data_IF_916164731016
#
_entry.id   IF_916164731016
#
_cell.length_a   1.000
_cell.length_b   1.000
_cell.length_c   1.000
_cell.angle_alpha   90.00
_cell.angle_beta   90.00
_cell.angle_gamma   90.00
#
_symmetry.space_group_name_H-M   'P 1'
#
loop_
_entity.id
_entity.type
_entity.pdbx_description
1 polymer ?
#
# COMPACT_ATOMS: atom_id res chain seq x y z
N UNK A 1 39.15 -9.07 -1.11
CA UNK A 1 38.05 -8.12 -0.84
C UNK A 1 37.25 -8.37 -1.63
N UNK A 2 36.19 -9.63 -0.77
CA UNK A 2 35.04 -9.86 -1.90
C UNK A 2 34.22 -8.79 -1.46
N UNK A 3 33.26 -8.74 -2.55
CA UNK A 3 31.99 -7.86 -2.71
C UNK A 3 30.85 -8.69 -2.48
N UNK A 4 30.26 -8.12 -1.30
CA UNK A 4 29.12 -9.26 -0.94
C UNK A 4 28.08 -8.33 -1.88
N UNK A 5 27.92 -8.94 -3.21
CA UNK A 5 26.51 -8.55 -4.08
C UNK A 5 25.19 -8.67 -3.38
N UNK A 6 24.72 -7.95 -2.47
CA UNK A 6 23.57 -8.48 -1.59
C UNK A 6 22.93 -8.15 -2.38
N UNK A 7 22.52 -8.17 -4.05
CA UNK A 7 21.22 -8.27 -5.00
C UNK A 7 20.63 -9.25 -4.35
N UNK A 8 19.43 -9.22 -3.73
CA UNK A 8 18.11 -10.30 -4.01
C UNK A 8 17.94 -10.33 -5.04
N UNK A 9 16.85 -11.27 -5.57
CA UNK A 9 16.45 -11.63 -7.23
C UNK A 9 15.66 -10.24 -7.50
N UNK A 10 15.11 -9.21 -7.20
CA UNK A 10 15.09 -8.26 -7.58
C UNK A 10 16.10 -7.01 -7.51
N UNK A 11 16.28 -7.43 -8.88
CA UNK A 11 17.24 -5.98 -8.88
C UNK A 11 16.99 -4.55 -9.05
N UNK A 12 16.26 -4.74 -8.28
CA UNK A 12 16.10 -3.19 -8.02
C UNK A 12 16.51 -2.74 -6.82
N UNK A 13 16.44 -0.93 -6.62
CA UNK A 13 17.17 -0.14 -5.52
C UNK A 13 16.06 -0.23 -4.65
N UNK A 14 15.66 -0.70 -3.36
CA UNK A 14 14.40 -0.30 -2.49
C UNK A 14 14.67 0.93 -1.68
N UNK A 15 14.01 1.71 -1.65
CA UNK A 15 13.26 3.03 -1.63
C UNK A 15 12.95 3.23 -0.12
N UNK A 16 13.92 4.08 0.73
CA UNK A 16 14.02 3.84 2.01
C UNK A 16 13.22 4.73 2.44
N UNK A 17 12.43 4.76 4.00
CA UNK A 17 11.80 5.66 4.35
C UNK A 17 11.81 7.37 4.16
N UNK A 18 11.79 7.88 3.78
CA UNK A 18 12.10 9.58 3.41
C UNK A 18 12.94 10.06 2.24
N UNK A 19 13.22 9.19 1.46
CA UNK A 19 13.92 9.25 0.18
C UNK A 19 12.83 9.20 -1.04
N UNK A 20 11.76 9.72 -0.66
CA UNK A 20 10.93 9.20 -2.01
C UNK A 20 10.65 10.39 -2.89
N UNK A 21 11.05 9.82 -4.33
CA UNK A 21 11.02 10.79 -5.34
C UNK A 21 9.99 11.72 -5.65
N UNK A 22 9.43 12.83 -6.39
CA UNK A 22 8.85 13.55 -6.76
C UNK A 22 8.30 12.99 -8.11
N UNK A 23 8.85 12.32 -8.74
CA UNK A 23 8.45 11.07 -9.90
C UNK A 23 7.36 9.87 -9.34
N UNK A 24 8.24 9.20 -8.78
CA UNK A 24 7.16 8.18 -8.19
C UNK A 24 6.34 8.56 -6.86
N UNK A 25 6.34 9.54 -6.33
CA UNK A 25 4.90 10.07 -5.46
C UNK A 25 4.07 10.67 -6.59
N UNK A 26 4.35 11.25 -7.50
CA UNK A 26 3.74 11.72 -9.31
C UNK A 26 2.84 10.50 -9.31
N UNK A 27 3.50 9.62 -9.56
CA UNK A 27 3.13 8.19 -10.40
C UNK A 27 2.51 7.23 -9.71
N UNK A 28 2.15 7.08 -8.73
CA UNK A 28 1.96 6.75 -6.96
C UNK A 28 0.14 7.28 -7.19
N UNK A 29 0.84 8.49 -6.97
CA UNK A 29 -0.83 9.46 -6.83
C UNK A 29 -2.34 9.68 -7.87
N UNK A 30 -1.09 9.37 -9.43
CA UNK A 30 -1.84 9.06 -10.49
C UNK A 30 -2.74 7.58 -10.47
N UNK A 31 -2.36 6.15 -10.21
CA UNK A 31 -2.55 5.67 -9.96
C UNK A 31 -3.61 5.59 -8.96
N UNK A 32 -3.27 6.43 -7.58
CA UNK A 32 -4.21 6.03 -6.50
C UNK A 32 -5.84 6.59 -6.82
N UNK A 33 -5.41 7.89 -7.69
CA UNK A 33 -6.45 8.55 -8.14
C UNK A 33 -7.51 7.96 -9.19
N UNK A 34 -6.75 6.83 -10.36
CA UNK A 34 -7.60 5.92 -10.97
C UNK A 34 -8.27 5.30 -10.52
N UNK A 35 -7.80 4.43 -9.58
CA UNK A 35 -8.50 3.61 -8.48
C UNK A 35 -10.20 3.80 -8.43
N UNK A 36 -10.77 2.58 -8.70
CA UNK A 36 -12.35 3.05 -8.95
C UNK A 36 -13.11 2.04 -8.14
N UNK A 37 -12.39 1.15 -7.23
CA UNK A 37 -12.73 0.45 -6.56
C UNK A 37 -12.91 1.05 -4.73
N UNK A 38 -13.02 2.31 -4.68
CA UNK A 38 -12.45 3.36 -3.50
C UNK A 38 -14.77 3.24 -3.24
N UNK A 39 -14.97 2.85 -1.98
CA UNK A 39 -16.20 3.63 -1.79
C UNK A 39 -16.06 4.69 -1.20
N UNK A 40 -16.59 5.95 -1.24
CA UNK A 40 -17.73 6.15 -2.43
C UNK A 40 -16.63 6.55 -3.75
N UNK A 41 -17.13 6.30 -4.81
CA UNK A 41 -16.27 5.93 -6.15
C UNK A 41 -15.15 7.93 -6.11
N UNK A 42 -14.64 7.93 -6.82
CA UNK A 42 -13.49 8.63 -6.78
C UNK A 42 -13.11 9.51 -5.92
N UNK A 43 -13.14 8.72 -4.69
CA UNK A 43 -13.05 9.18 -3.18
C UNK A 43 -11.21 9.60 -3.22
N UNK A 44 -10.56 9.05 -3.35
CA UNK A 44 -8.92 9.59 -3.49
C UNK A 44 -9.10 10.85 -4.00
N UNK A 45 -9.06 10.93 -5.19
CA UNK A 45 -9.23 11.97 -6.03
C UNK A 45 -9.95 13.44 -5.72
N UNK A 46 -10.94 12.90 -5.09
CA UNK A 46 -12.20 14.01 -4.09
C UNK A 46 -11.30 14.87 -2.98
N UNK A 47 -10.43 13.78 -2.34
CA UNK A 47 -10.03 14.20 -0.92
C UNK A 47 -8.59 15.11 -1.64
N UNK A 48 -7.99 14.43 -2.55
CA UNK A 48 -6.53 15.39 -3.63
C UNK A 48 -7.30 16.77 -3.54
N UNK A 49 -8.31 16.86 -4.34
CA UNK A 49 -9.04 18.56 -4.98
C UNK A 49 -9.50 18.96 -3.83
N UNK A 50 -9.63 18.71 -2.56
CA UNK A 50 -10.31 19.09 -1.27
C UNK A 50 -9.22 19.64 -0.52
N UNK A 51 -8.06 18.65 -0.66
CA UNK A 51 -6.51 19.10 0.11
C UNK A 51 -5.76 20.50 -1.01
N UNK A 52 -5.54 20.32 -2.06
CA UNK A 52 -5.24 21.03 -3.07
C UNK A 52 -5.66 22.48 -2.36
N UNK A 53 -7.60 22.90 -3.11
CA UNK A 53 -7.74 23.74 -2.38
C UNK A 53 -7.58 24.42 -0.96
N UNK A 54 -7.16 23.58 -0.22
CA UNK A 54 -7.02 23.91 1.49
C UNK A 54 -4.95 24.80 1.51
N UNK A 55 -4.08 23.69 0.81
CA UNK A 55 -2.95 23.98 0.91
C UNK A 55 -2.36 24.28 -0.70
N UNK A 56 -2.22 24.23 -1.63
CA UNK A 56 -1.94 24.67 -2.88
C UNK A 56 -2.34 25.78 -3.14
N UNK A 57 -0.56 26.40 -3.56
CA UNK A 57 -0.50 27.55 -4.49
C UNK A 57 -1.44 27.61 -5.51
N UNK A 58 -1.90 28.88 -5.65
CA UNK A 58 -2.63 29.04 -6.97
C UNK A 58 -1.68 29.50 -8.60
N UNK A 59 -1.98 28.62 -9.23
CA UNK A 59 -1.34 28.53 -10.29
C UNK A 59 -0.98 30.16 -11.25
N UNK A 60 -2.04 31.14 -10.63
CA UNK A 60 -1.45 32.63 -11.25
C UNK A 60 -2.31 33.45 -9.90
N UNK A 61 -1.71 34.57 -9.85
CA UNK A 61 -2.47 35.13 -8.54
C UNK A 61 -3.74 35.44 -9.11
N UNK A 62 -4.48 35.34 -7.77
CA UNK A 62 -5.86 35.47 -7.53
C UNK A 62 -6.54 34.50 -8.59
N UNK A 63 -5.83 32.73 -9.29
CA UNK A 63 -6.09 32.31 -9.92
C UNK A 63 -6.65 31.10 -8.75
N UNK A 64 -7.55 29.81 -9.36
CA UNK A 64 -7.57 28.57 -8.53
C UNK A 64 -6.80 28.39 -7.91
N UNK A 65 -6.45 26.93 -7.23
CA UNK A 65 -5.28 25.78 -6.57
C UNK A 65 -4.96 25.22 -7.83
N UNK A 66 -3.69 24.59 -7.87
CA UNK A 66 -2.84 23.95 -8.88
C UNK A 66 -3.41 22.53 -8.62
N UNK A 67 -3.95 21.99 -9.48
CA UNK A 67 -4.64 20.75 -8.57
C UNK A 67 -3.69 19.81 -9.21
N UNK A 68 -3.40 19.92 -10.80
CA UNK A 68 -2.24 18.94 -11.04
C UNK A 68 -1.04 18.68 -10.45
N UNK A 69 -0.91 17.30 -10.25
CA UNK A 69 0.32 16.70 -9.33
C UNK A 69 1.91 16.89 -10.17
N UNK A 70 1.73 17.39 -11.51
CA UNK A 70 2.72 17.48 -11.88
C UNK A 70 3.36 18.88 -11.65
N UNK A 71 2.45 19.82 -11.18
CA UNK A 71 2.48 21.46 -11.36
C UNK A 71 3.18 21.21 -9.73
N UNK A 72 3.03 20.23 -9.02
CA UNK A 72 3.12 20.93 -7.21
C UNK A 72 4.24 19.83 -7.02
N UNK A 73 5.09 20.53 -5.63
CA UNK A 73 5.99 19.94 -5.39
C UNK A 73 5.91 18.45 -4.52
N UNK A 74 7.14 18.01 -4.63
CA UNK A 74 7.27 17.10 -3.80
C UNK A 74 6.35 16.49 -2.24
N UNK A 75 6.71 17.75 -1.66
CA UNK A 75 6.72 17.76 -0.07
C UNK A 75 4.98 17.97 0.18
N UNK A 76 4.18 18.79 -0.97
CA UNK A 76 2.63 18.70 -1.09
C UNK A 76 2.01 17.43 -1.42
N UNK A 77 2.73 16.54 -2.59
CA UNK A 77 1.94 15.19 -2.95
C UNK A 77 2.51 14.61 -1.45
N UNK A 78 3.54 14.64 -1.05
CA UNK A 78 3.88 13.66 0.28
C UNK A 78 2.80 13.82 1.45
N UNK A 79 2.49 15.21 1.39
CA UNK A 79 1.45 15.64 2.81
C UNK A 79 0.46 15.09 2.50
N UNK A 80 -0.13 15.04 1.33
CA UNK A 80 -1.66 14.57 1.05
C UNK A 80 -1.42 12.82 0.81
N UNK A 81 -0.47 12.41 0.61
CA UNK A 81 -0.18 11.05 1.00
C UNK A 81 0.11 10.67 2.46
N UNK A 82 0.17 10.95 2.94
CA UNK A 82 0.46 10.67 4.70
C UNK A 82 -1.51 11.10 4.94
N UNK A 83 -1.84 11.85 4.52
CA UNK A 83 -3.32 12.27 5.01
C UNK A 83 -4.52 11.66 5.14
N UNK A 84 -3.87 10.54 3.91
CA UNK A 84 -4.37 8.99 3.25
C UNK A 84 -5.05 8.07 5.15
N UNK A 85 -6.31 8.32 5.17
CA UNK A 85 -5.95 7.13 6.51
C UNK A 85 -5.45 5.75 6.88
N UNK A 86 -4.52 5.87 7.94
CA UNK A 86 -4.12 4.69 7.47
C UNK A 86 -4.60 3.09 7.78
N UNK A 87 -5.64 3.04 8.32
CA UNK A 87 -6.05 1.66 7.94
C UNK A 87 -5.94 1.37 6.51
N UNK A 88 -6.05 2.19 5.03
CA UNK A 88 -6.38 2.23 3.77
C UNK A 88 -5.33 1.51 3.40
N UNK A 89 -3.73 2.28 4.17
CA UNK A 89 -2.37 2.20 3.51
C UNK A 89 -2.23 0.80 4.19
N UNK A 90 -2.50 0.05 5.41
CA UNK A 90 -2.55 -1.35 5.93
C UNK A 90 -3.02 -2.24 5.14
N UNK A 91 -4.24 -2.14 4.78
CA UNK A 91 -4.52 -2.94 3.85
C UNK A 91 -4.69 -3.06 2.42
N UNK A 92 -3.90 -1.95 1.42
CA UNK A 92 -3.23 -2.15 0.44
C UNK A 92 -1.95 -2.80 0.76
N UNK A 93 -1.11 -2.57 1.86
CA UNK A 93 -0.07 -3.34 1.62
C UNK A 93 -0.56 -5.03 2.11
N UNK A 94 -1.50 -5.09 2.76
CA UNK A 94 -1.45 -6.64 3.11
C UNK A 94 -2.32 -7.20 1.43
N UNK A 95 -2.95 -6.56 0.48
CA UNK A 95 -3.64 -6.72 -0.74
C UNK A 95 -2.43 -7.07 -1.71
N UNK A 96 -0.89 -6.31 -1.46
CA UNK A 96 0.29 -5.93 -2.23
C UNK A 96 0.66 -7.75 -1.66
N UNK A 97 0.29 -7.95 -0.26
CA UNK A 97 1.22 -9.67 0.37
C UNK A 97 0.65 -10.59 -0.13
N UNK A 98 -1.01 -10.30 -0.45
CA UNK A 98 -1.79 -11.31 -0.95
C UNK A 98 -1.63 -11.56 -2.64
N UNK A 99 -1.77 -10.64 -3.04
CA UNK A 99 -1.72 -11.10 -4.46
C UNK A 99 -0.30 -11.22 -4.76
N UNK A 100 1.14 -11.24 -4.23
CA UNK A 100 2.20 -11.59 -4.16
C UNK A 100 3.08 -12.83 -3.88
N UNK A 101 1.47 -13.64 -3.88
CA UNK A 101 1.75 -15.27 -3.66
C UNK A 101 2.27 -16.26 -4.94
N UNK A 102 2.23 -15.41 -5.98
CA UNK A 102 2.59 -15.71 -7.47
C UNK A 102 3.44 -14.26 -8.19
N UNK A 103 3.68 -13.27 -7.96
CA UNK A 103 4.84 -12.36 -8.59
C UNK A 103 5.93 -11.86 -7.76
N UNK A 104 6.09 -12.89 -6.14
CA UNK A 104 7.10 -12.21 -5.30
C UNK A 104 7.11 -10.94 -4.29
N UNK A 105 6.10 -10.48 -4.39
CA UNK A 105 6.00 -8.86 -3.76
C UNK A 105 5.46 -9.46 -1.85
N UNK A 106 5.38 -10.83 -1.87
CA UNK A 106 5.64 -11.05 -0.15
C UNK A 106 7.41 -11.38 0.42
N UNK A 107 8.11 -11.49 -0.31
CA UNK A 107 9.57 -11.75 -0.32
C UNK A 107 9.80 -10.48 -0.38
N UNK A 108 9.30 -9.78 -1.49
CA UNK A 108 9.82 -8.34 -1.03
C UNK A 108 9.35 -6.93 0.11
N UNK A 109 8.33 -7.45 0.66
CA UNK A 109 7.72 -6.82 1.84
C UNK A 109 8.69 -7.29 2.93
N UNK A 110 8.79 -8.92 2.70
CA UNK A 110 9.64 -9.33 4.12
C UNK A 110 11.24 -8.88 3.69
N UNK A 111 11.51 -8.65 2.95
CA UNK A 111 13.16 -8.00 2.32
C UNK A 111 13.24 -6.34 2.91
N UNK A 112 12.44 -5.90 2.54
CA UNK A 112 12.04 -4.50 3.04
C UNK A 112 11.98 -4.31 4.34
N UNK A 113 11.46 -5.01 4.75
CA UNK A 113 11.18 -4.68 6.80
C UNK A 113 12.29 -5.48 7.10
N UNK A 114 13.41 -6.34 6.44
CA UNK A 114 14.49 -6.67 7.35
C UNK A 114 15.45 -5.85 7.18
N UNK A 115 15.15 -4.15 6.02
CA UNK A 115 16.59 -3.69 6.02
C UNK A 115 15.99 -2.00 7.03
N UNK A 116 14.84 -1.86 6.67
CA UNK A 116 14.23 -0.72 7.20
C UNK A 116 13.62 -0.34 8.27
N UNK A 117 12.58 -1.71 8.49
CA UNK A 117 11.83 -1.99 9.72
C UNK A 117 12.22 -1.76 10.97
N UNK A 118 11.92 -1.09 12.20
CA UNK A 118 12.35 -0.41 13.56
C UNK A 118 12.51 -2.32 14.12
N UNK A 119 13.02 -1.90 14.98
CA UNK A 119 13.16 -3.57 15.83
C UNK A 119 11.96 -3.59 16.87
N UNK A 120 11.79 -4.79 16.77
CA UNK A 120 10.53 -5.39 17.90
C UNK A 120 10.96 -5.19 19.13
N UNK A 121 10.61 -3.83 20.26
CA UNK A 121 11.07 -3.68 21.69
C UNK A 121 12.45 -4.18 21.30
N UNK A 122 13.03 -5.02 22.24
CA UNK A 122 14.10 -5.09 22.77
C UNK A 122 15.02 -6.74 21.80
N UNK A 123 14.33 -6.76 21.20
CA UNK A 123 14.54 -7.90 20.13
C UNK A 123 15.49 -7.32 18.89
N UNK A 124 16.33 -8.14 18.47
CA UNK A 124 16.97 -8.00 16.74
C UNK A 124 15.53 -7.88 15.92
N UNK A 125 14.90 -8.89 15.87
CA UNK A 125 13.61 -9.26 15.00
C UNK A 125 12.79 -8.01 14.39
N UNK A 126 13.02 -7.89 13.35
CA UNK A 126 12.17 -6.77 12.94
C UNK A 126 10.64 -6.51 13.13
N UNK A 127 9.94 -6.16 13.06
CA UNK A 127 8.39 -5.11 12.53
C UNK A 127 8.05 -5.84 10.89
N UNK A 128 7.06 -6.60 11.51
CA UNK A 128 6.90 -7.16 9.70
C UNK A 128 5.17 -7.35 9.92
N UNK A 129 4.73 -6.70 10.41
CA UNK A 129 2.93 -6.37 10.79
C UNK A 129 2.82 -4.77 10.36
N UNK A 130 2.28 -4.99 9.03
CA UNK A 130 1.95 -3.25 8.46
C UNK A 130 1.04 -2.45 9.51
N UNK A 131 -0.22 -3.51 10.68
CA UNK A 131 -0.79 -2.44 11.39
C UNK A 131 0.49 -2.11 12.90
N UNK A 132 1.51 -2.08 12.65
CA UNK A 132 2.57 -1.94 13.47
C UNK A 132 3.90 -0.65 12.94
N UNK A 133 3.01 -0.51 12.32
CA UNK A 133 4.42 0.31 11.57
C UNK A 133 3.52 1.86 10.55
N UNK A 134 4.45 2.84 10.66
CA UNK A 134 4.08 4.25 10.22
C UNK A 134 3.40 4.36 8.69
N UNK A 135 2.67 4.71 8.58
CA UNK A 135 2.46 5.32 7.04
C UNK A 135 3.23 5.68 6.11
N UNK A 136 3.84 6.62 6.78
CA UNK A 136 5.33 7.02 5.35
C UNK A 136 6.49 5.61 5.27
N UNK A 137 6.40 4.59 6.46
CA UNK A 137 6.91 3.08 6.12
C UNK A 137 6.34 2.92 5.23
N UNK A 138 5.22 2.59 5.10
CA UNK A 138 4.52 1.72 4.21
C UNK A 138 4.19 2.48 2.82
N UNK A 139 3.81 3.73 3.09
CA UNK A 139 3.90 4.28 1.53
C UNK A 139 5.43 4.23 1.23
N UNK A 140 6.22 4.37 1.80
CA UNK A 140 7.76 3.93 1.08
C UNK A 140 8.17 2.44 0.52
N UNK A 141 7.24 1.71 0.94
CA UNK A 141 7.46 0.42 0.43
C UNK A 141 6.79 0.32 -0.50
N UNK A 142 5.18 0.46 -0.93
CA UNK A 142 4.30 0.69 -1.72
C UNK A 142 5.44 1.19 -3.62
N UNK A 143 5.70 2.45 -3.22
CA UNK A 143 6.63 3.30 -3.72
C UNK A 143 7.89 2.50 -4.30
N UNK A 144 8.26 1.74 -3.52
CA UNK A 144 9.61 1.09 -3.69
C UNK A 144 9.06 -0.21 -4.43
N UNK A 145 8.18 -0.74 -4.09
CA UNK A 145 7.45 -1.89 -5.12
C UNK A 145 6.89 -1.26 -6.75
N UNK A 146 6.40 -0.24 -6.43
CA UNK A 146 5.95 0.42 -7.93
C UNK A 146 6.99 0.66 -8.31
N UNK A 147 8.42 1.01 -7.97
CA UNK A 147 9.50 1.29 -9.03
C UNK A 147 10.06 0.07 -9.59
N UNK A 148 9.81 -0.79 -8.57
CA UNK A 148 10.72 -2.39 -9.61
C UNK A 148 9.41 -3.17 -10.09
N UNK A 149 8.01 -2.61 -10.59
CA UNK A 149 6.81 -3.06 -11.50
C UNK A 149 7.58 -2.98 -12.32
N UNK A 150 7.47 -4.13 -13.01
CA UNK A 150 7.60 -3.61 -14.81
C UNK A 150 6.56 -2.88 -15.60
N UNK A 151 6.62 -1.75 -15.79
CA UNK A 151 6.23 -0.91 -17.10
C UNK A 151 5.15 -1.89 -17.42
N UNK A 152 5.65 -3.60 -17.67
CA UNK A 152 5.11 -3.85 -19.26
C UNK A 152 4.08 -4.80 -18.50
N UNK A 153 4.14 -5.58 -17.61
CA UNK A 153 3.50 -6.63 -16.65
C UNK A 153 2.62 -5.62 -15.62
N UNK A 154 3.40 -4.59 -15.19
CA UNK A 154 1.99 -3.87 -14.22
C UNK A 154 1.37 -4.63 -13.25
N UNK A 155 2.11 -5.53 -12.33
CA UNK A 155 1.19 -6.40 -11.31
C UNK A 155 0.57 -5.68 -10.16
N UNK A 156 2.00 -4.57 -10.13
CA UNK A 156 1.27 -3.67 -8.80
C UNK A 156 0.60 -2.89 -9.19
N UNK A 157 0.42 -1.91 -10.60
CA UNK A 157 -0.21 -0.94 -11.15
C UNK A 157 -1.55 -1.84 -10.96
N UNK A 158 -1.85 -2.56 -11.80
CA UNK A 158 -3.28 -3.67 -11.59
C UNK A 158 -3.68 -3.94 -9.85
N UNK A 159 -2.97 -4.18 -8.99
CA UNK A 159 -2.95 -4.02 -8.02
C UNK A 159 -4.04 -3.00 -7.13
N UNK A 160 -3.55 -1.92 -7.54
CA UNK A 160 -3.80 -0.34 -7.30
C UNK A 160 -4.98 -0.14 -7.77
N UNK A 161 -5.35 -0.93 -9.24
CA UNK A 161 -6.60 -0.41 -9.69
C UNK A 161 -7.96 -1.54 -9.61
N UNK A 162 -7.49 -2.50 -9.35
CA UNK A 162 -8.55 -3.45 -8.89
C UNK A 162 -8.61 -3.65 -7.00
N UNK A 163 -7.85 -2.43 -6.57
CA UNK A 163 -7.61 -2.49 -4.63
C UNK A 163 -8.89 -2.28 -4.65
N UNK A 164 -10.05 -2.60 -3.56
CA UNK A 164 -11.10 -2.33 -2.96
C UNK A 164 -11.66 -1.65 -1.84
N UNK A 165 -11.56 -0.47 -1.54
CA UNK A 165 -11.53 0.41 -0.05
C UNK A 165 -12.97 1.13 0.48
N UNK A 166 -13.87 0.66 1.46
CA UNK A 166 -14.87 1.49 2.09
C UNK A 166 -13.76 2.61 2.63
N UNK A 167 -13.95 3.64 2.52
CA UNK A 167 -13.97 4.89 3.22
C UNK A 167 -14.44 5.15 4.29
N UNK A 168 -15.93 4.74 4.29
CA UNK A 168 -17.15 5.17 4.87
C UNK A 168 -17.19 3.98 6.37
N UNK A 169 -16.48 2.43 5.71
CA UNK A 169 -16.43 1.68 6.98
C UNK A 169 -15.20 1.28 7.20
N UNK A 170 -14.38 1.75 7.38
CA UNK A 170 -12.60 1.17 7.11
C UNK A 170 -13.14 -0.19 8.35
N UNK A 171 -12.05 -0.95 7.30
CA UNK A 171 -11.95 -1.98 8.65
C UNK A 171 -11.44 -1.61 10.07
N UNK A 172 -11.99 -2.21 11.12
CA UNK A 172 -11.69 -1.99 12.36
C UNK A 172 -10.40 -2.52 13.02
N UNK A 173 -9.58 -1.43 13.70
CA UNK A 173 -8.60 -1.51 14.09
C UNK A 173 -7.89 -2.90 14.90
N UNK A 174 -7.20 -3.99 13.82
CA UNK A 174 -7.05 -5.30 14.36
C UNK A 174 -8.17 -6.08 13.62
N UNK A 175 -9.20 -6.43 13.14
CA UNK A 175 -9.52 -7.73 12.38
C UNK A 175 -8.83 -8.49 11.46
N UNK A 176 -8.48 -9.62 12.03
CA UNK A 176 -8.15 -10.19 10.51
C UNK A 176 -9.45 -10.32 9.48
N UNK A 177 -9.10 -9.65 8.43
CA UNK A 177 -9.51 -10.33 7.38
C UNK A 177 -9.89 -12.00 7.31
N UNK A 178 -10.85 -12.32 7.84
CA UNK A 178 -11.37 -13.89 7.41
C UNK A 178 -10.76 -13.92 5.83
N UNK A 179 -10.35 -14.47 5.34
CA UNK A 179 -10.07 -15.42 3.77
C UNK A 179 -11.28 -16.20 3.79
N UNK A 180 -12.27 -15.42 2.99
CA UNK A 180 -13.55 -16.28 2.53
C UNK A 180 -12.58 -17.33 1.62
N UNK A 181 -11.91 -18.17 2.34
CA UNK A 181 -12.25 -19.36 1.36
C UNK A 181 -13.39 -19.82 1.28
N UNK A 182 -13.62 -20.70 0.02
CA UNK A 182 -15.36 -21.55 -0.56
C UNK A 182 -15.40 -21.99 0.76
N UNK A 183 -16.61 -21.77 1.34
CA UNK A 183 -17.53 -22.56 2.49
C UNK A 183 -17.62 -23.69 1.85
N UNK A 184 -17.18 -24.99 1.55
CA UNK A 184 -17.39 -26.24 1.49
C UNK A 184 -16.25 -27.66 2.18
N UNK A 185 -16.99 -27.82 2.62
CA UNK A 185 -17.41 -28.92 3.68
C UNK A 185 -17.98 -29.61 4.94
N UNK A 186 -18.93 -30.28 5.08
CA UNK A 186 -19.06 -30.73 6.33
C UNK A 186 -18.54 -31.71 6.86
N UNK A 187 -18.32 -31.66 8.26
CA UNK A 187 -17.98 -32.92 9.27
C UNK A 187 -19.63 -33.32 9.51
N UNK A 188 -19.85 -33.87 9.09
CA UNK A 188 -21.05 -35.24 9.22
C UNK A 188 -20.64 -35.34 10.45
N UNK A 189 -20.86 -35.60 11.59
CA UNK A 189 -20.45 -36.55 12.82
C UNK A 189 -22.09 -36.64 13.64
N UNK A 190 -22.54 -38.29 12.92
CA UNK A 190 -23.77 -38.47 13.29
C UNK A 190 -23.07 -40.07 13.24
N UNK A 191 -23.01 -40.29 14.96
CA UNK A 191 -22.86 -41.99 15.47
C UNK A 191 -24.25 -42.59 15.27
N UNK A 192 -24.67 -43.67 15.23
CA UNK A 192 -25.60 -44.40 15.69
C UNK A 192 -24.83 -45.65 16.58
N UNK A 193 -25.55 -45.49 17.80
CA UNK A 193 -25.41 -46.78 18.57
C UNK A 193 -27.10 -47.30 19.07
N UNK A 194 -26.86 -48.56 18.08
CA UNK A 194 -27.71 -49.23 19.47
C UNK A 194 -29.21 -49.29 19.29
N UNK A 195 -29.84 -50.61 18.88
CA UNK A 195 -31.43 -50.32 19.27
C UNK A 195 -31.82 -51.56 18.57
N UNK A 196 -31.91 -53.36 19.30
CA UNK A 196 -32.92 -54.20 19.41
C UNK A 196 -32.04 -55.37 17.87
#
# INVERSE_FOLDING_TARGET
>A
RRREDGGGPWGGELIPPGQLTHGILHRLLKLVQRNQGSTPPKEIYNRWNDFCDAHAPPITEGGRAARDPKLLSKDLILGFMLELPRPWWISLVKKIQANGQYSGHREEWTEYCERFAPPMGNSSSKIRDPRNLDPEFLLSFVASALENDDPKEGTLASTLDAYEFDFNNPPPRGRREHEEGPSGKGWGKGGDEGGK
#
